data_IF_371572693327
#
_entry.id   IF_371572693327
#
_cell.length_a   1.000
_cell.length_b   1.000
_cell.length_c   1.000
_cell.angle_alpha   90.00
_cell.angle_beta   90.00
_cell.angle_gamma   90.00
#
_symmetry.space_group_name_H-M   'P 1'
#
loop_
_entity.id
_entity.type
_entity.pdbx_description
1 polymer ?
#
# COMPACT_ATOMS: atom_id res chain seq x y z
N UNK A 1 9.05 50.16 3.77
CA UNK A 1 10.00 49.75 4.29
C UNK A 1 10.20 48.69 4.10
N UNK A 2 9.49 47.75 3.76
CA UNK A 2 9.49 45.89 4.29
C UNK A 2 9.76 44.97 3.29
N UNK A 3 8.71 45.70 2.10
CA UNK A 3 9.34 44.89 0.56
C UNK A 3 10.81 45.10 0.24
N UNK A 4 11.29 46.18 0.56
CA UNK A 4 12.36 46.44 0.11
C UNK A 4 14.32 45.38 1.14
N UNK A 5 13.61 44.99 2.34
CA UNK A 5 14.19 44.51 2.92
C UNK A 5 13.95 42.85 3.11
N UNK A 6 12.81 42.28 2.26
CA UNK A 6 11.93 41.25 1.92
C UNK A 6 12.70 40.60 0.85
N UNK A 7 12.97 41.83 -0.27
CA UNK A 7 13.80 41.47 -1.30
C UNK A 7 15.50 41.16 -1.12
N UNK A 8 15.78 41.71 -0.57
CA UNK A 8 17.67 41.82 0.35
C UNK A 8 17.49 40.64 0.79
N UNK A 9 16.73 40.14 1.56
CA UNK A 9 16.61 38.67 2.31
C UNK A 9 16.60 37.63 1.36
N UNK A 10 15.85 37.93 -0.22
CA UNK A 10 15.43 36.98 -1.21
C UNK A 10 16.52 36.78 -2.58
N UNK A 11 17.50 37.75 -2.14
CA UNK A 11 19.12 37.79 -3.31
C UNK A 11 19.83 36.50 -2.92
N UNK A 12 20.06 36.27 -1.46
CA UNK A 12 21.01 35.41 -0.89
C UNK A 12 20.31 33.66 -1.33
N UNK A 13 19.12 33.28 -1.47
CA UNK A 13 18.40 32.12 -2.19
C UNK A 13 18.88 31.94 -3.42
N UNK A 14 19.04 32.90 -4.17
CA UNK A 14 19.29 32.28 -5.67
C UNK A 14 20.53 31.98 -6.04
N UNK A 15 21.48 32.26 -5.46
CA UNK A 15 22.88 31.33 -5.65
C UNK A 15 22.59 30.08 -4.72
N UNK A 16 21.95 29.78 -3.39
CA UNK A 16 21.72 28.58 -2.91
C UNK A 16 20.80 27.31 -3.40
N UNK A 17 19.46 28.27 -4.39
CA UNK A 17 18.58 27.85 -5.03
C UNK A 17 19.40 27.04 -6.22
N UNK A 18 20.39 27.78 -6.72
CA UNK A 18 21.38 27.07 -8.30
C UNK A 18 21.76 26.01 -7.68
N UNK A 19 22.36 25.62 -6.55
CA UNK A 19 23.25 24.84 -5.68
C UNK A 19 22.30 23.24 -5.22
N UNK A 20 21.30 23.91 -4.55
CA UNK A 20 20.21 22.81 -4.08
C UNK A 20 20.01 22.11 -5.27
N UNK A 21 19.76 23.01 -6.33
CA UNK A 21 19.12 22.21 -7.96
C UNK A 21 19.82 21.65 -8.61
N UNK A 22 21.24 21.63 -7.61
CA UNK A 22 22.02 20.61 -8.39
C UNK A 22 21.92 19.64 -7.61
N UNK A 23 22.10 19.84 -6.27
CA UNK A 23 22.45 18.17 -5.30
C UNK A 23 21.00 17.80 -5.25
N UNK A 24 19.73 18.65 -5.53
CA UNK A 24 18.07 17.92 -4.75
C UNK A 24 17.39 18.52 -5.65
N UNK A 25 17.53 18.18 -7.11
CA UNK A 25 16.71 18.85 -7.80
C UNK A 25 14.96 18.46 -7.67
N UNK A 26 14.87 17.67 -7.10
CA UNK A 26 13.14 17.46 -6.44
C UNK A 26 12.44 18.33 -4.87
N UNK A 27 13.97 19.07 -4.12
CA UNK A 27 13.69 19.64 -3.31
C UNK A 27 12.54 21.28 -3.83
N UNK A 28 13.07 21.54 -5.02
CA UNK A 28 12.46 23.01 -5.51
C UNK A 28 10.86 22.41 -6.42
N UNK A 29 10.46 21.31 -6.13
CA UNK A 29 9.31 20.85 -7.19
C UNK A 29 7.89 20.79 -6.06
N UNK A 30 7.05 21.44 -7.10
CA UNK A 30 5.64 21.28 -5.45
C UNK A 30 5.13 19.80 -5.33
N UNK A 31 4.04 19.62 -4.45
CA UNK A 31 4.19 18.15 -4.34
C UNK A 31 2.68 18.40 -4.86
N UNK A 32 2.48 17.44 -5.59
CA UNK A 32 0.77 17.32 -6.03
C UNK A 32 -0.12 16.83 -4.64
N UNK A 33 -1.02 16.78 -4.63
CA UNK A 33 -2.45 16.39 -4.01
C UNK A 33 -2.22 14.68 -3.98
N UNK A 34 -2.12 14.47 -3.19
CA UNK A 34 -2.35 12.56 -2.96
C UNK A 34 -3.36 12.16 -2.25
N UNK A 35 -3.77 10.74 -2.59
CA UNK A 35 -4.97 10.50 -1.47
C UNK A 35 -4.91 8.89 -1.87
N UNK A 36 -5.18 7.86 -1.15
CA UNK A 36 -5.48 6.56 -1.08
C UNK A 36 -6.77 6.30 -1.53
N UNK A 37 -7.23 5.87 -2.20
CA UNK A 37 -8.49 5.22 -3.13
C UNK A 37 -8.49 4.05 -2.75
N UNK A 38 -9.93 3.31 -2.39
CA UNK A 38 -9.93 1.84 -2.54
C UNK A 38 -11.15 1.49 -3.48
N UNK A 39 -10.71 0.46 -4.29
CA UNK A 39 -11.17 0.11 -5.60
C UNK A 39 -12.13 -0.99 -4.85
N UNK A 40 -13.54 -1.12 -4.81
CA UNK A 40 -14.62 -2.45 -4.35
C UNK A 40 -15.04 -2.56 -5.39
N UNK A 41 -14.67 -3.86 -6.49
CA UNK A 41 -15.54 -4.38 -7.47
C UNK A 41 -16.69 -5.45 -6.93
N UNK A 42 -17.99 -5.57 -7.86
CA UNK A 42 -18.91 -6.42 -7.10
C UNK A 42 -17.88 -7.67 -7.12
N UNK A 43 -17.08 -7.98 -6.26
CA UNK A 43 -16.72 -9.29 -6.30
C UNK A 43 -17.56 -10.64 -6.00
N UNK A 44 -18.91 -10.59 -5.68
CA UNK A 44 -19.45 -11.45 -5.74
C UNK A 44 -19.70 -11.86 -7.29
N UNK A 45 -19.75 -10.64 -7.98
CA UNK A 45 -19.64 -11.78 -9.65
C UNK A 45 -18.72 -11.72 -10.56
N UNK A 46 -17.84 -11.41 -9.60
CA UNK A 46 -15.95 -11.50 -10.66
C UNK A 46 -15.65 -13.47 -10.17
N UNK A 47 -15.63 -13.65 -11.44
CA UNK A 47 -15.00 -14.98 -11.90
C UNK A 47 -13.83 -14.97 -11.93
N UNK A 48 -13.16 -13.67 -12.53
CA UNK A 48 -11.85 -13.72 -12.27
C UNK A 48 -11.23 -12.39 -12.14
N UNK A 49 -10.00 -12.94 -11.48
CA UNK A 49 -8.93 -11.53 -11.18
C UNK A 49 -8.97 -10.31 -12.42
N UNK A 50 -9.22 -8.81 -11.75
CA UNK A 50 -9.41 -7.76 -12.78
C UNK A 50 -8.26 -7.22 -12.63
N UNK A 51 -7.48 -6.45 -13.70
CA UNK A 51 -5.93 -5.61 -13.43
C UNK A 51 -6.88 -4.07 -13.61
N UNK A 52 -6.19 -3.37 -12.66
CA UNK A 52 -6.09 -2.28 -12.82
C UNK A 52 -4.90 -1.15 -13.20
N UNK A 53 -4.33 -1.01 -14.21
CA UNK A 53 -3.21 -0.71 -14.61
C UNK A 53 -2.35 0.54 -14.32
N UNK A 54 -1.21 1.10 -13.88
CA UNK A 54 -0.76 2.19 -13.91
C UNK A 54 -1.39 3.41 -14.44
N UNK A 55 -1.55 4.85 -14.04
CA UNK A 55 -2.28 5.61 -14.73
C UNK A 55 -3.16 5.77 -14.84
N UNK A 56 -4.37 4.54 -14.17
CA UNK A 56 -5.80 4.49 -14.18
C UNK A 56 -6.49 5.69 -13.73
N UNK A 57 -7.12 6.60 -14.27
CA UNK A 57 -7.50 8.25 -13.64
C UNK A 57 -9.29 7.86 -13.09
N UNK A 58 -8.61 8.38 -12.04
CA UNK A 58 -9.73 8.76 -10.70
C UNK A 58 -10.16 10.42 -10.67
N UNK A 59 -11.48 10.76 -10.68
CA UNK A 59 -11.59 12.25 -10.90
C UNK A 59 -12.24 12.37 -9.13
N UNK A 60 -12.52 13.20 -8.56
CA UNK A 60 -13.33 14.11 -7.70
C UNK A 60 -14.31 14.48 -7.94
N UNK A 61 -15.11 14.19 -6.69
CA UNK A 61 -16.40 15.28 -6.59
C UNK A 61 -16.02 16.45 -7.25
N UNK A 62 -17.39 17.03 -7.41
CA UNK A 62 -16.76 18.70 -8.38
C UNK A 62 -16.47 19.58 -6.49
N UNK A 63 -15.67 20.39 -6.29
CA UNK A 63 -14.97 21.20 -5.35
C UNK A 63 -15.34 22.82 -5.54
N UNK A 64 -15.80 22.96 -5.05
CA UNK A 64 -15.48 24.72 -4.37
C UNK A 64 -17.02 25.42 -5.38
N UNK A 65 -16.92 26.78 -5.69
CA UNK A 65 -18.25 27.32 -6.10
C UNK A 65 -17.74 27.27 -7.87
N UNK A 66 -16.85 26.95 -8.48
CA UNK A 66 -16.62 27.13 -9.91
C UNK A 66 -16.95 24.87 -10.21
N UNK A 67 -17.09 23.90 -9.15
CA UNK A 67 -17.20 22.69 -9.49
C UNK A 67 -16.04 21.66 -10.24
N UNK A 68 -15.13 22.74 -10.03
CA UNK A 68 -13.36 21.76 -10.32
C UNK A 68 -13.41 20.68 -9.88
N UNK A 69 -13.29 19.65 -10.82
CA UNK A 69 -12.67 18.17 -10.26
C UNK A 69 -11.10 17.81 -11.00
N UNK A 70 -10.63 17.84 -9.57
CA UNK A 70 -9.16 17.11 -9.64
C UNK A 70 -9.47 15.75 -10.34
N UNK A 71 -8.24 15.48 -11.30
CA UNK A 71 -7.48 14.20 -11.52
C UNK A 71 -6.60 13.59 -10.87
N UNK A 72 -7.16 12.68 -10.50
CA UNK A 72 -5.70 11.19 -9.89
C UNK A 72 -5.29 10.45 -11.22
N UNK A 73 -4.14 9.94 -10.62
CA UNK A 73 -3.71 8.67 -11.46
C UNK A 73 -3.15 7.65 -10.76
N UNK A 74 -3.74 6.24 -10.62
CA UNK A 74 -2.83 5.14 -9.67
C UNK A 74 -0.98 5.23 -10.39
N UNK A 75 -0.63 4.95 -9.09
CA UNK A 75 0.81 5.21 -9.16
C UNK A 75 1.69 3.25 -8.87
N UNK A 76 0.51 2.77 -9.70
CA UNK A 76 1.05 1.68 -9.45
C UNK A 76 -0.23 0.43 -10.00
N UNK A 77 0.33 -0.64 -10.49
CA UNK A 77 -0.75 -1.97 -11.54
C UNK A 77 -1.88 -2.59 -9.72
N UNK A 78 -2.61 -2.35 -9.46
CA UNK A 78 -3.96 -3.28 -8.59
C UNK A 78 -4.09 -4.25 -9.35
N UNK A 79 -3.96 -5.70 -8.89
CA UNK A 79 -4.72 -6.75 -9.30
C UNK A 79 -6.24 -6.67 -8.47
N UNK A 80 -7.35 -6.16 -8.50
CA UNK A 80 -8.75 -7.02 -7.84
C UNK A 80 -8.90 -9.01 -8.11
N UNK A 81 -9.35 -9.04 -6.82
CA UNK A 81 -9.13 -10.40 -6.62
C UNK A 81 -10.64 -10.56 -6.17
N UNK A 82 -11.43 -11.98 -6.49
CA UNK A 82 -12.77 -12.25 -6.42
C UNK A 82 -13.37 -12.38 -4.70
N UNK A 83 -12.02 -11.41 -3.54
CA UNK A 83 -11.75 -11.63 -2.58
C UNK A 83 -12.42 -10.61 -1.79
N UNK A 84 -13.06 -10.59 -0.14
CA UNK A 84 -13.34 -9.33 0.37
C UNK A 84 -12.93 -9.75 1.37
N UNK A 85 -12.26 -8.91 2.43
CA UNK A 85 -12.20 -9.02 3.78
C UNK A 85 -13.85 -8.67 4.56
N UNK A 86 -14.40 -9.73 5.35
CA UNK A 86 -15.29 -9.69 5.81
C UNK A 86 -14.95 -8.98 7.36
N UNK A 87 -14.04 -9.37 7.89
CA UNK A 87 -13.47 -9.17 9.25
C UNK A 87 -12.61 -9.41 9.78
N UNK A 88 -11.37 -8.29 10.69
CA UNK A 88 -9.82 -8.57 10.92
C UNK A 88 -10.60 -8.85 12.40
N UNK A 89 -10.16 -9.46 13.29
CA UNK A 89 -10.26 -9.13 14.57
C UNK A 89 -9.28 -9.75 15.62
N UNK A 90 -8.60 -9.04 16.38
CA UNK A 90 -7.48 -9.38 17.22
C UNK A 90 -7.96 -10.56 18.29
N UNK A 91 -7.48 -11.56 18.64
CA UNK A 91 -7.57 -12.60 19.79
C UNK A 91 -6.58 -13.02 20.64
N UNK A 92 -6.72 -13.49 21.64
CA UNK A 92 -5.64 -14.66 22.38
C UNK A 92 -5.55 -15.67 22.15
N UNK A 93 -4.41 -16.42 21.81
CA UNK A 93 -4.15 -17.98 22.06
C UNK A 93 -4.66 -18.72 23.31
N UNK A 94 -4.81 -19.63 23.38
CA UNK A 94 -4.74 -20.21 25.02
C UNK A 94 -3.30 -20.30 25.76
N UNK A 95 -2.42 -20.44 24.96
CA UNK A 95 -1.07 -20.25 25.05
C UNK A 95 -0.54 -18.52 25.33
N UNK A 96 -1.40 -17.70 25.57
CA UNK A 96 -1.10 -16.18 25.92
C UNK A 96 -0.50 -15.37 24.79
N UNK A 97 -0.66 -15.84 23.31
CA UNK A 97 -0.16 -15.29 22.14
C UNK A 97 -1.19 -14.41 21.54
N UNK A 98 -0.42 -13.31 20.87
CA UNK A 98 -1.62 -12.16 19.99
C UNK A 98 -1.80 -12.82 19.19
N UNK A 99 -3.43 -13.08 18.36
CA UNK A 99 -3.68 -13.67 17.04
C UNK A 99 -4.44 -12.88 16.37
N UNK A 100 -4.21 -12.15 15.23
CA UNK A 100 -4.65 -11.61 14.12
C UNK A 100 -5.62 -12.53 13.21
N UNK A 101 -7.40 -13.23 13.16
CA UNK A 101 -7.95 -13.27 12.42
C UNK A 101 -8.54 -12.64 11.40
N UNK A 102 -7.96 -12.81 10.04
CA UNK A 102 -8.53 -12.25 9.40
C UNK A 102 -9.71 -13.26 8.65
N UNK A 103 -10.70 -12.94 7.95
CA UNK A 103 -11.59 -13.65 7.55
C UNK A 103 -11.99 -12.97 6.39
N UNK A 104 -11.64 -14.28 5.38
CA UNK A 104 -12.30 -13.59 3.79
C UNK A 104 -13.44 -14.13 3.25
N UNK A 105 -14.13 -13.95 2.52
CA UNK A 105 -14.84 -14.34 1.77
C UNK A 105 -14.43 -14.52 0.13
N UNK A 106 -14.78 -14.89 -0.91
CA UNK A 106 -14.62 -15.43 -2.30
C UNK A 106 -16.17 -15.35 -2.74
N UNK A 107 -15.91 -14.70 -4.04
CA UNK A 107 -17.16 -15.30 -4.59
C UNK A 107 -17.76 -16.64 -5.01
N UNK A 108 -19.01 -16.72 -5.14
CA UNK A 108 -19.57 -18.41 -5.27
C UNK A 108 -19.08 -18.66 -7.38
N UNK A 109 -18.98 -17.45 -7.40
CA UNK A 109 -18.33 -18.20 -9.07
C UNK A 109 -17.26 -17.97 -9.22
N UNK A 110 -16.14 -17.92 -8.16
CA UNK A 110 -14.86 -18.09 -8.47
C UNK A 110 -14.57 -19.49 -7.27
N UNK A 111 -13.32 -20.34 -7.78
CA UNK A 111 -12.46 -21.15 -7.59
C UNK A 111 -11.65 -21.13 -6.23
N UNK A 112 -11.56 -21.05 -5.02
CA UNK A 112 -11.20 -21.36 -4.01
C UNK A 112 -9.82 -21.89 -4.30
N UNK A 113 -9.67 -22.69 -5.23
CA UNK A 113 -8.68 -23.64 -5.97
C UNK A 113 -7.21 -22.93 -6.45
N UNK A 114 -7.95 -22.41 -7.62
CA UNK A 114 -7.67 -21.21 -8.62
C UNK A 114 -7.02 -19.64 -7.71
N UNK A 115 -7.84 -19.02 -6.84
CA UNK A 115 -7.18 -17.94 -6.42
C UNK A 115 -5.86 -18.13 -6.02
N UNK A 116 -4.99 -17.09 -6.30
CA UNK A 116 -3.80 -17.11 -5.94
C UNK A 116 -3.43 -16.26 -5.06
N UNK A 117 -3.02 -16.72 -4.16
CA UNK A 117 -3.20 -16.41 -2.64
C UNK A 117 -1.29 -15.64 -2.53
N UNK A 118 -0.68 -15.66 -3.66
CA UNK A 118 0.50 -15.33 -3.17
C UNK A 118 1.14 -13.88 -2.30
N UNK A 119 0.31 -13.12 -3.16
CA UNK A 119 0.42 -11.84 -2.50
C UNK A 119 -0.88 -10.95 -2.57
N UNK A 120 -1.50 -10.87 -1.46
CA UNK A 120 -2.29 -9.99 -1.23
C UNK A 120 -1.83 -8.95 -0.28
N UNK A 121 -2.13 -7.55 -0.97
CA UNK A 121 -2.01 -6.45 -0.24
C UNK A 121 -2.98 -6.34 0.47
N UNK A 122 -2.66 -5.67 2.13
CA UNK A 122 -3.48 -4.50 3.12
C UNK A 122 -2.65 -3.64 2.97
N UNK A 123 -4.02 -2.49 3.23
CA UNK A 123 -3.56 -1.26 3.67
C UNK A 123 -4.33 -1.44 5.11
N UNK A 124 -3.64 -0.78 5.94
CA UNK A 124 -3.96 -0.10 7.29
C UNK A 124 -4.51 0.80 7.23
N UNK A 125 -5.98 1.06 7.16
CA UNK A 125 -6.12 1.98 7.58
C UNK A 125 -6.98 2.49 8.38
N UNK A 126 -5.97 2.69 9.63
CA UNK A 126 -5.81 3.24 10.95
C UNK A 126 -5.00 4.89 11.01
N UNK A 127 -6.01 4.92 12.13
CA UNK A 127 -4.59 6.04 13.32
C UNK A 127 -2.92 5.91 12.68
N UNK A 128 -2.37 6.98 13.17
CA UNK A 128 -1.01 6.91 12.83
C UNK A 128 -0.54 5.81 13.87
N UNK A 129 -0.61 6.20 15.43
CA UNK A 129 0.03 4.66 15.92
C UNK A 129 -0.45 3.20 16.01
N UNK A 130 -1.92 3.34 15.85
CA UNK A 130 -2.34 1.70 15.44
C UNK A 130 -1.83 1.06 14.03
N UNK A 131 -1.60 1.89 12.87
CA UNK A 131 -1.05 1.92 12.04
C UNK A 131 0.49 1.43 11.83
N UNK A 132 0.99 2.01 12.77
CA UNK A 132 2.19 1.23 13.36
C UNK A 132 2.58 0.44 13.45
N UNK A 133 2.22 0.28 15.06
CA UNK A 133 2.13 -1.07 15.54
C UNK A 133 1.70 -2.19 14.70
N UNK A 134 0.73 -2.29 14.19
CA UNK A 134 -0.06 -3.05 13.07
C UNK A 134 1.12 -3.63 12.30
N UNK A 135 1.45 -2.65 11.84
CA UNK A 135 3.20 -2.70 10.63
C UNK A 135 3.61 -3.39 11.27
N UNK A 136 4.40 -3.17 12.44
CA UNK A 136 5.34 -3.72 13.13
C UNK A 136 4.90 -5.33 13.28
N UNK A 137 3.74 -5.47 14.27
CA UNK A 137 3.24 -6.78 14.21
C UNK A 137 3.16 -7.51 13.18
N UNK A 138 3.12 -7.28 11.79
CA UNK A 138 2.76 -7.76 10.75
C UNK A 138 4.33 -8.54 10.67
N UNK A 139 5.10 -7.33 10.22
CA UNK A 139 6.56 -7.29 9.42
C UNK A 139 7.13 -7.86 10.27
N UNK A 140 7.08 -7.60 11.71
CA UNK A 140 8.71 -7.91 12.99
C UNK A 140 8.15 -9.41 13.51
N UNK A 141 6.82 -8.89 14.01
CA UNK A 141 6.42 -10.01 14.94
C UNK A 141 5.19 -10.97 14.95
N UNK A 142 5.47 -11.83 13.80
CA UNK A 142 4.45 -12.68 12.85
C UNK A 142 5.73 -14.10 13.64
N UNK A 143 4.95 -14.37 14.29
CA UNK A 143 5.47 -15.71 14.55
C UNK A 143 5.27 -17.23 13.83
N UNK A 144 4.02 -17.17 13.37
CA UNK A 144 3.28 -18.38 12.58
C UNK A 144 2.34 -17.81 11.85
N UNK A 145 1.72 -18.04 10.72
CA UNK A 145 0.35 -18.03 9.66
C UNK A 145 -0.04 -18.84 9.79
N UNK A 146 -1.01 -19.01 9.63
CA UNK A 146 -2.09 -20.26 9.84
C UNK A 146 -3.58 -19.88 8.68
N UNK A 147 -4.01 -21.04 7.82
CA UNK A 147 -4.73 -20.74 6.57
C UNK A 147 -5.77 -22.06 6.94
N UNK A 148 -7.22 -21.45 7.34
CA UNK A 148 -8.42 -22.73 7.50
C UNK A 148 -9.19 -22.30 6.18
N UNK A 149 -9.26 -23.00 5.35
CA UNK A 149 -10.05 -23.00 4.03
C UNK A 149 -11.79 -23.37 4.55
N UNK A 150 -12.50 -23.25 3.79
CA UNK A 150 -14.12 -23.46 4.01
C UNK A 150 -13.90 -25.43 3.70
N UNK A 151 -14.90 -25.96 5.17
CA UNK A 151 -15.08 -27.48 5.07
C UNK A 151 -13.63 -28.27 6.11
N UNK A 152 -12.76 -27.33 6.09
CA UNK A 152 -11.75 -27.85 7.29
C UNK A 152 -11.97 -27.42 8.50
N UNK A 153 -12.03 -28.52 9.19
CA UNK A 153 -12.13 -28.47 10.15
C UNK A 153 -11.06 -27.49 11.30
N UNK A 154 -10.02 -27.86 10.61
CA UNK A 154 -8.56 -27.25 11.39
C UNK A 154 -7.54 -26.74 10.42
N UNK A 155 -7.14 -25.36 11.04
CA UNK A 155 -5.94 -24.44 10.84
C UNK A 155 -4.91 -25.57 10.11
N UNK A 156 -4.45 -25.30 9.01
CA UNK A 156 -3.30 -25.91 8.43
C UNK A 156 -2.00 -24.57 8.56
N UNK A 157 -1.05 -25.03 8.97
CA UNK A 157 0.23 -24.10 9.21
C UNK A 157 0.54 -23.39 7.29
N UNK A 158 0.64 -22.29 7.53
CA UNK A 158 0.75 -21.73 5.80
C UNK A 158 2.35 -20.87 5.53
N UNK A 159 3.06 -21.40 5.47
CA UNK A 159 4.81 -21.34 4.45
C UNK A 159 3.76 -19.87 4.26
N UNK A 160 4.56 -18.40 4.99
CA UNK A 160 4.39 -17.14 4.28
C UNK A 160 5.29 -15.89 5.31
N UNK A 161 5.24 -14.60 4.57
CA UNK A 161 6.14 -14.04 5.78
C UNK A 161 4.95 -12.56 5.32
N UNK A 162 5.18 -11.49 6.07
CA UNK A 162 4.64 -10.31 5.35
C UNK A 162 5.86 -9.15 5.45
N UNK A 163 5.93 -8.60 3.98
CA UNK A 163 6.79 -7.34 3.65
C UNK A 163 6.04 -6.20 3.59
N UNK A 164 7.24 -5.24 4.04
CA UNK A 164 6.81 -3.61 3.97
C UNK A 164 6.42 -3.35 2.16
N UNK A 165 5.45 -2.45 2.11
CA UNK A 165 5.48 -2.33 0.24
C UNK A 165 5.72 -0.79 0.20
N UNK A 166 5.85 -0.17 -0.55
CA UNK A 166 6.21 1.61 -0.43
C UNK A 166 8.37 1.80 -0.58
N UNK A 167 9.08 1.10 -0.55
CA UNK A 167 10.44 0.80 -0.37
C UNK A 167 10.79 0.32 -1.49
N UNK A 168 9.75 -0.46 -2.66
CA UNK A 168 10.66 -0.95 -4.15
C UNK A 168 11.04 0.35 -5.26
N UNK A 169 11.81 -0.69 -5.89
CA UNK A 169 12.14 0.42 -7.12
C UNK A 169 11.04 1.06 -7.77
N UNK A 170 9.85 0.26 -8.31
CA UNK A 170 8.87 0.42 -9.02
C UNK A 170 7.91 0.79 -7.96
N UNK A 171 7.95 1.22 -6.52
CA UNK A 171 6.84 1.96 -5.68
C UNK A 171 7.33 3.15 -5.67
N UNK A 172 7.72 3.69 -6.30
CA UNK A 172 8.49 5.52 -6.42
C UNK A 172 6.40 6.00 -6.81
N UNK A 173 6.47 7.06 -5.65
CA UNK A 173 4.82 7.87 -5.93
C UNK A 173 5.50 9.21 -7.02
N UNK A 174 6.58 9.45 -7.11
CA UNK A 174 6.74 10.34 -7.76
C UNK A 174 8.03 9.65 -8.79
N UNK A 175 8.26 10.39 -10.36
CA UNK A 175 9.13 10.14 -10.84
C UNK A 175 10.22 10.01 -10.84
N UNK A 176 10.91 8.78 -10.91
CA UNK A 176 12.79 8.99 -10.46
C UNK A 176 13.25 9.51 -11.59
N UNK A 177 14.09 10.51 -11.46
CA UNK A 177 15.04 11.30 -12.40
C UNK A 177 16.13 10.19 -12.19
N UNK A 178 16.90 9.03 -12.67
CA UNK A 178 17.45 8.42 -12.77
C UNK A 178 19.67 8.96 -11.93
N UNK A 179 19.16 10.10 -12.03
CA UNK A 179 20.16 10.37 -11.78
C UNK A 179 19.88 11.33 -9.38
N UNK A 180 19.28 10.79 -9.30
CA UNK A 180 18.53 11.17 -7.91
C UNK A 180 18.60 10.37 -6.97
N UNK A 181 19.04 10.34 -5.87
CA UNK A 181 19.23 9.64 -4.33
C UNK A 181 18.10 9.69 -3.74
N UNK A 182 17.72 8.15 -3.93
CA UNK A 182 16.28 7.38 -3.43
C UNK A 182 15.83 7.97 -1.77
N UNK A 183 17.12 7.95 -1.02
CA UNK A 183 17.13 7.81 0.76
C UNK A 183 15.94 8.92 0.75
N UNK A 184 16.10 10.07 0.09
CA UNK A 184 15.51 11.24 0.41
C UNK A 184 13.89 11.50 0.12
N UNK A 185 13.86 10.78 -1.24
CA UNK A 185 12.67 10.65 -2.02
C UNK A 185 11.62 9.72 -0.72
N UNK A 186 12.15 8.45 -0.32
CA UNK A 186 11.84 7.45 1.18
C UNK A 186 10.92 8.29 2.13
N UNK A 187 12.11 9.46 2.26
CA UNK A 187 12.00 10.28 3.43
C UNK A 187 10.78 11.04 3.21
N UNK A 188 10.48 11.35 2.74
CA UNK A 188 9.75 12.20 2.10
C UNK A 188 8.15 11.25 1.90
N UNK A 189 8.42 10.09 1.38
CA UNK A 189 7.11 9.30 1.05
C UNK A 189 6.50 8.36 2.29
N UNK A 190 7.32 8.48 3.08
CA UNK A 190 7.10 8.12 4.54
C UNK A 190 6.83 8.64 5.46
N UNK A 191 6.84 10.28 5.47
CA UNK A 191 6.03 11.19 6.19
C UNK A 191 4.72 11.66 5.44
N UNK A 192 4.79 11.08 4.12
CA UNK A 192 2.63 11.26 3.66
C UNK A 192 2.21 9.77 3.47
N UNK A 193 2.79 8.84 3.36
CA UNK A 193 1.81 7.93 3.08
C UNK A 193 2.64 6.56 3.94
N UNK A 194 2.80 6.04 5.48
CA UNK A 194 3.64 4.80 5.64
C UNK A 194 2.28 3.35 6.32
N UNK A 195 1.75 3.35 5.00
CA UNK A 195 0.47 2.41 5.48
C UNK A 195 0.37 0.80 4.28
N UNK A 196 1.33 0.69 3.80
CA UNK A 196 0.85 -0.16 3.06
C UNK A 196 2.02 -1.82 3.19
N UNK A 197 1.22 -3.03 3.26
CA UNK A 197 2.04 -4.05 3.80
C UNK A 197 1.43 -5.70 2.82
N UNK A 198 2.17 -6.35 1.95
CA UNK A 198 2.19 -7.48 1.59
C UNK A 198 2.60 -8.42 2.07
N UNK A 199 0.98 -9.99 2.39
CA UNK A 199 1.48 -10.89 2.41
C UNK A 199 2.06 -11.55 1.48
N UNK A 200 3.11 -12.22 1.22
CA UNK A 200 3.87 -13.34 1.02
C UNK A 200 3.13 -15.09 1.40
N UNK A 201 2.37 -15.73 0.48
CA UNK A 201 2.14 -16.92 0.93
C UNK A 201 2.32 -18.46 -0.43
N UNK A 202 2.26 -19.64 -0.15
CA UNK A 202 2.23 -20.15 -1.77
C UNK A 202 1.32 -19.51 -2.80
N UNK A 203 1.52 -19.95 -3.64
CA UNK A 203 1.15 -19.29 -4.76
C UNK A 203 -0.62 -20.34 -5.43
N UNK A 204 -0.72 -21.27 -4.75
CA UNK A 204 -1.94 -21.54 -4.70
C UNK A 204 -2.26 -21.97 -3.33
N UNK A 205 -3.57 -22.24 -3.28
CA UNK A 205 -3.97 -22.99 -2.34
C UNK A 205 -4.15 -24.16 -2.02
N UNK A 206 -3.79 -24.99 -3.13
CA UNK A 206 -3.61 -25.98 -3.15
C UNK A 206 -1.92 -26.78 -3.51
N UNK A 207 -1.40 -25.95 -4.25
CA UNK A 207 0.44 -26.36 -4.49
C UNK A 207 0.83 -26.81 -3.06
N UNK A 208 1.12 -27.84 -3.07
CA UNK A 208 1.87 -28.91 -2.39
C UNK A 208 3.29 -28.97 -2.60
N UNK A 209 4.49 -28.18 -2.11
CA UNK A 209 5.86 -29.18 -1.99
C UNK A 209 5.58 -30.40 -0.36
N UNK A 210 5.46 -31.39 -0.28
CA UNK A 210 6.40 -32.30 -0.91
C UNK A 210 7.56 -31.59 -1.19
N UNK A 211 8.15 -31.44 -0.28
CA UNK A 211 9.83 -31.87 0.22
C UNK A 211 10.33 -31.35 1.51
N UNK A 212 10.44 -32.83 2.28
CA UNK A 212 11.43 -33.42 2.61
C UNK A 212 11.85 -33.22 3.73
#
# INVERSE_FOLDING_TARGET
MGRLREKLDDDLPELTEGLVSLLWPQYLRTIPSMSVVEFTPDWREMKEKMRIVKGFEVNSQPIGEKGTRCRYTTTKEITLQPLSLEHARLSTDPDGRSVINLRFNCSHLADWSRADLSQIPFYFNADAPLASAMHEAFTMNTARLWLRMPGDTDRKPLDGYFTALGFGDDDGLWPKDSSSFSGYQLLLELLHLPRKVHVHGPARAGDRGLSG
#
